data_IF_401746092770
#
_entry.id   IF_401746092770
#
_cell.length_a   1.000
_cell.length_b   1.000
_cell.length_c   1.000
_cell.angle_alpha   90.00
_cell.angle_beta   90.00
_cell.angle_gamma   90.00
#
_symmetry.space_group_name_H-M   'P 1'
#
loop_
_entity.id
_entity.type
_entity.pdbx_description
1 polymer ?
#
# COMPACT_ATOMS: atom_id res chain seq x y z
N UNK A 1 17.99 -0.64 8.92
CA UNK A 1 18.07 0.54 9.86
C UNK A 1 17.30 1.21 10.85
N UNK A 2 17.24 1.23 12.16
CA UNK A 2 16.31 1.03 12.76
C UNK A 2 16.36 2.44 13.18
N UNK A 3 17.41 3.54 13.09
CA UNK A 3 17.12 4.53 13.77
C UNK A 3 16.26 4.82 12.53
N UNK A 4 16.01 5.10 11.32
CA UNK A 4 15.40 6.01 10.11
C UNK A 4 14.27 5.26 10.53
N UNK A 5 13.71 3.99 10.77
CA UNK A 5 11.96 3.17 10.93
C UNK A 5 11.70 4.25 12.35
N UNK A 6 12.32 4.36 13.37
CA UNK A 6 11.82 5.10 14.70
C UNK A 6 11.83 6.98 13.93
N UNK A 7 12.25 7.03 13.90
CA UNK A 7 12.28 8.44 13.30
C UNK A 7 11.46 9.32 12.34
N UNK A 8 11.12 8.17 11.22
CA UNK A 8 9.50 8.37 11.15
C UNK A 8 8.44 8.51 11.22
N UNK A 9 8.31 8.25 12.94
CA UNK A 9 7.05 7.86 13.49
C UNK A 9 7.16 9.77 14.08
N UNK A 10 7.84 10.11 13.88
CA UNK A 10 7.86 11.82 14.71
C UNK A 10 7.79 12.70 13.47
N UNK A 11 6.63 13.45 13.66
CA UNK A 11 6.37 14.36 12.57
C UNK A 11 7.03 15.41 12.08
N UNK A 12 7.58 15.91 13.15
CA UNK A 12 8.97 17.19 12.89
C UNK A 12 9.81 16.61 11.64
N UNK A 13 10.67 15.43 12.21
CA UNK A 13 11.09 14.65 11.40
C UNK A 13 10.66 14.58 9.81
N UNK A 14 9.08 13.90 9.82
CA UNK A 14 8.30 14.33 8.26
C UNK A 14 9.18 15.36 7.38
N UNK A 15 8.33 16.40 8.32
CA UNK A 15 8.59 17.80 8.00
C UNK A 15 10.35 18.11 7.73
N UNK A 16 11.23 17.86 7.94
CA UNK A 16 12.22 17.43 7.92
C UNK A 16 12.93 17.08 6.50
N UNK A 17 12.42 15.76 6.23
CA UNK A 17 12.59 15.10 5.16
C UNK A 17 11.86 15.88 3.75
N UNK A 18 10.65 16.34 4.49
CA UNK A 18 10.25 17.19 2.78
C UNK A 18 10.61 18.34 2.67
N UNK A 19 11.95 19.00 3.89
CA UNK A 19 12.22 20.41 3.31
C UNK A 19 13.94 19.68 2.65
N UNK A 20 14.25 18.54 3.07
CA UNK A 20 15.75 17.88 2.91
C UNK A 20 15.99 18.34 1.34
N UNK A 21 16.84 18.98 0.95
CA UNK A 21 17.32 19.36 -0.41
C UNK A 21 17.66 18.59 -1.37
N UNK A 22 17.93 17.76 -0.61
CA UNK A 22 18.86 16.35 -1.74
C UNK A 22 17.55 15.53 -2.07
N UNK A 23 16.60 15.47 -1.42
CA UNK A 23 15.46 14.62 -1.59
C UNK A 23 15.98 13.29 -1.78
N UNK A 24 17.18 12.70 -1.01
CA UNK A 24 17.53 11.77 -1.15
C UNK A 24 16.75 9.84 -1.05
N UNK A 25 15.77 10.31 0.20
CA UNK A 25 14.36 9.16 -0.20
C UNK A 25 14.15 8.99 -1.66
N UNK A 26 13.41 9.97 -2.07
CA UNK A 26 12.87 9.57 -3.69
C UNK A 26 13.76 9.36 -4.50
N UNK A 27 14.94 9.88 -5.00
CA UNK A 27 15.82 8.95 -5.26
C UNK A 27 16.41 7.37 -4.57
N UNK A 28 16.50 6.56 -4.04
CA UNK A 28 16.16 5.69 -3.07
C UNK A 28 15.41 5.06 -3.99
N UNK A 29 13.92 5.52 -3.75
CA UNK A 29 12.69 5.16 -4.34
C UNK A 29 12.30 4.76 -5.71
N UNK A 30 13.14 5.73 -6.17
CA UNK A 30 12.93 5.58 -7.96
C UNK A 30 13.92 4.41 -8.17
N UNK A 31 14.80 3.57 -7.54
CA UNK A 31 15.44 2.46 -8.14
C UNK A 31 14.93 1.42 -7.11
N UNK A 32 14.07 1.36 -6.08
CA UNK A 32 13.24 0.47 -5.05
C UNK A 32 13.42 -0.92 -6.07
N UNK A 33 12.87 -1.42 -7.13
CA UNK A 33 13.27 -2.55 -7.97
C UNK A 33 14.45 -3.09 -8.53
N UNK A 34 15.45 -2.38 -8.05
CA UNK A 34 17.04 -2.60 -8.14
C UNK A 34 17.61 -2.51 -6.93
N UNK A 35 16.83 -2.39 -5.83
CA UNK A 35 18.09 -2.65 -4.56
C UNK A 35 17.70 -4.16 -4.15
N UNK A 36 18.65 -4.84 -3.06
CA UNK A 36 18.39 -5.81 -2.81
C UNK A 36 17.32 -6.25 -1.73
N UNK A 37 16.64 -7.02 -1.86
CA UNK A 37 15.48 -7.71 -1.13
C UNK A 37 15.42 -7.04 0.54
N UNK A 38 16.85 -7.10 0.94
CA UNK A 38 16.93 -6.95 2.49
C UNK A 38 17.25 -4.80 2.50
N UNK A 39 17.01 -4.73 1.79
CA UNK A 39 17.09 -3.07 1.47
C UNK A 39 15.76 -2.78 1.08
N UNK A 40 15.07 -3.54 -0.03
CA UNK A 40 14.01 -3.04 -0.45
C UNK A 40 12.75 -2.82 1.11
N UNK A 41 12.49 -4.25 1.74
CA UNK A 41 12.56 -4.57 3.10
C UNK A 41 12.14 -3.74 4.34
N UNK A 42 13.48 -3.18 4.64
CA UNK A 42 14.06 -2.23 5.05
C UNK A 42 13.13 -0.66 5.25
N UNK A 43 13.14 -0.59 3.30
CA UNK A 43 12.36 1.01 2.66
C UNK A 43 10.91 0.48 2.92
N UNK A 44 10.07 -0.03 2.70
CA UNK A 44 9.10 -0.66 3.02
C UNK A 44 8.45 -0.81 4.66
N UNK A 45 9.53 -0.79 5.35
CA UNK A 45 8.97 -0.40 7.09
C UNK A 45 9.42 0.59 7.48
N UNK A 46 10.37 2.06 6.88
CA UNK A 46 10.42 3.00 6.88
C UNK A 46 8.94 3.67 6.42
N UNK A 47 8.66 3.69 5.07
CA UNK A 47 7.29 4.23 4.43
C UNK A 47 6.43 3.71 4.94
N UNK A 48 6.13 2.19 5.42
CA UNK A 48 5.04 1.78 6.40
C UNK A 48 4.78 2.61 7.51
N UNK A 49 5.65 2.63 8.68
CA UNK A 49 6.00 3.96 9.68
C UNK A 49 5.87 5.44 9.64
N UNK A 50 6.36 5.86 8.42
CA UNK A 50 5.70 7.10 7.48
C UNK A 50 4.65 6.73 7.24
N UNK A 51 3.86 6.30 6.89
CA UNK A 51 2.31 6.26 6.65
C UNK A 51 1.63 6.06 7.70
N UNK A 52 1.57 5.97 8.90
CA UNK A 52 1.24 5.59 10.25
C UNK A 52 0.52 6.75 10.70
N UNK A 53 0.87 8.03 10.30
CA UNK A 53 0.30 9.08 10.49
C UNK A 53 -0.24 9.88 9.15
N UNK A 54 -1.20 10.86 9.66
CA UNK A 54 -1.59 11.94 8.59
C UNK A 54 -0.16 12.37 7.71
N UNK A 55 0.30 12.97 8.36
CA UNK A 55 1.23 13.91 8.10
C UNK A 55 2.37 13.02 6.88
N UNK A 56 2.50 12.20 7.80
CA UNK A 56 3.19 11.41 6.58
C UNK A 56 2.43 10.57 5.46
N UNK A 57 1.17 10.47 5.56
CA UNK A 57 0.44 9.83 4.26
C UNK A 57 0.42 10.83 3.62
N UNK A 58 0.56 12.24 3.88
CA UNK A 58 0.80 13.67 2.77
C UNK A 58 1.72 13.71 2.59
N UNK A 59 2.66 13.46 2.87
CA UNK A 59 3.96 13.30 2.53
C UNK A 59 4.10 12.52 1.21
N UNK A 60 3.76 11.01 1.20
CA UNK A 60 4.01 10.06 0.56
C UNK A 60 2.99 10.26 -0.78
N UNK A 61 1.57 10.62 -0.57
CA UNK A 61 0.76 10.69 -1.71
C UNK A 61 0.64 12.68 -2.42
N UNK A 62 0.97 13.37 -1.50
CA UNK A 62 0.53 14.88 -1.99
C UNK A 62 2.09 15.98 -1.98
N UNK A 63 3.08 14.93 -2.06
CA UNK A 63 4.53 15.57 -1.99
C UNK A 63 4.47 16.25 -3.37
N UNK A 64 4.88 17.83 -3.42
CA UNK A 64 4.97 18.91 -4.38
C UNK A 64 6.48 18.36 -4.88
N UNK A 65 6.79 18.30 -5.96
CA UNK A 65 7.87 17.98 -6.52
C UNK A 65 8.20 17.65 -8.19
N UNK A 66 9.20 18.30 -8.78
CA UNK A 66 9.17 17.71 -10.07
C UNK A 66 8.63 16.63 -10.72
N UNK A 67 9.02 16.11 -11.89
CA UNK A 67 8.56 15.01 -12.51
C UNK A 67 9.22 13.79 -12.63
N UNK A 68 10.17 14.01 -12.20
CA UNK A 68 11.57 13.35 -11.73
C UNK A 68 11.70 12.27 -10.44
N UNK A 69 11.33 13.20 -9.57
CA UNK A 69 11.15 12.29 -8.12
C UNK A 69 10.14 12.94 -7.08
N UNK A 70 8.89 12.25 -7.86
CA UNK A 70 7.65 13.00 -7.20
C UNK A 70 7.13 11.60 -6.28
N UNK A 71 7.22 11.76 -4.99
CA UNK A 71 6.68 10.71 -4.07
C UNK A 71 5.61 10.07 -4.09
N UNK A 72 4.47 10.82 -5.10
CA UNK A 72 2.93 10.44 -5.34
C UNK A 72 3.20 9.10 -6.47
N UNK A 73 4.15 10.01 -7.70
CA UNK A 73 4.34 8.22 -8.78
C UNK A 73 5.11 7.59 -7.58
N UNK A 74 5.81 7.30 -7.01
CA UNK A 74 7.57 6.45 -6.79
C UNK A 74 6.36 5.37 -5.60
N UNK A 75 5.39 6.31 -4.66
CA UNK A 75 4.74 5.37 -3.37
C UNK A 75 4.11 4.07 -4.21
N UNK A 76 2.76 4.37 -5.09
CA UNK A 76 2.30 3.40 -5.84
C UNK A 76 3.09 2.57 -6.17
N UNK A 77 4.33 2.96 -7.16
CA UNK A 77 4.83 1.78 -7.66
C UNK A 77 5.85 1.47 -7.01
N UNK A 78 6.00 1.76 -5.67
CA UNK A 78 6.81 0.73 -4.54
C UNK A 78 6.08 -0.53 -4.01
N UNK A 79 4.13 0.26 -3.86
CA UNK A 79 3.59 -0.90 -3.39
C UNK A 79 3.20 -1.77 -4.48
N UNK A 80 2.97 -1.31 -5.90
CA UNK A 80 2.36 -2.73 -7.36
C UNK A 80 4.20 -3.41 -6.80
N UNK A 81 5.43 -2.67 -6.96
CA UNK A 81 6.45 -3.64 -6.78
C UNK A 81 6.51 -4.81 -5.78
N UNK A 82 6.18 -4.31 -4.50
CA UNK A 82 6.72 -4.68 -3.42
C UNK A 82 5.05 -5.81 -3.52
N UNK A 83 3.87 -5.80 -3.69
CA UNK A 83 2.73 -6.58 -4.08
C UNK A 83 3.00 -7.98 -4.46
N UNK A 84 3.54 -7.13 -6.10
CA UNK A 84 3.34 -8.71 -6.72
C UNK A 84 4.84 -9.10 -6.87
N UNK A 85 5.43 -8.86 -5.49
CA UNK A 85 7.07 -10.01 -5.59
C UNK A 85 6.93 -11.28 -5.54
N UNK A 86 7.66 -12.29 -5.61
CA UNK A 86 7.83 -13.27 -5.84
C UNK A 86 7.90 -14.07 -3.71
N UNK A 87 8.37 -13.18 -2.91
CA UNK A 87 8.89 -13.64 -1.97
C UNK A 87 7.67 -13.00 -1.13
N UNK A 88 7.17 -13.97 -0.10
CA UNK A 88 6.31 -13.68 0.52
C UNK A 88 5.88 -13.15 1.89
N UNK A 89 7.07 -12.94 2.30
CA UNK A 89 7.77 -11.32 3.49
C UNK A 89 7.58 -10.30 2.73
N UNK A 90 7.82 -9.76 1.26
CA UNK A 90 8.12 -8.62 0.84
C UNK A 90 6.09 -8.49 0.54
N UNK A 91 5.67 -9.37 0.45
CA UNK A 91 4.06 -8.62 0.24
C UNK A 91 3.28 -8.43 1.49
N UNK A 92 3.58 -9.66 2.43
CA UNK A 92 3.30 -9.30 3.81
C UNK A 92 3.92 -7.99 4.28
N UNK A 93 4.64 -7.19 3.61
CA UNK A 93 5.01 -6.34 4.69
C UNK A 93 4.57 -4.86 3.80
N UNK A 94 4.29 -4.86 2.41
CA UNK A 94 3.83 -4.49 1.29
C UNK A 94 2.45 -4.16 2.12
N UNK A 95 1.49 -5.09 2.01
CA UNK A 95 0.15 -5.36 2.81
C UNK A 95 0.14 -4.33 3.86
N UNK A 96 0.97 -4.13 4.86
CA UNK A 96 0.85 -3.20 6.24
C UNK A 96 1.15 -1.38 5.58
N UNK A 97 2.01 -1.34 4.56
CA UNK A 97 1.89 -0.08 4.13
C UNK A 97 0.53 0.21 3.37
N UNK A 98 0.37 -0.76 2.67
CA UNK A 98 -0.98 -0.26 1.83
C UNK A 98 -1.95 -0.07 2.65
N UNK A 99 -2.31 -0.89 3.66
CA UNK A 99 -3.49 -0.62 4.90
C UNK A 99 -3.52 0.44 4.97
N UNK A 100 -2.09 1.35 5.74
CA UNK A 100 -1.47 2.56 6.10
C UNK A 100 -2.27 3.54 5.18
N UNK A 101 -2.00 3.49 3.62
CA UNK A 101 -2.09 4.21 2.55
C UNK A 101 -3.73 4.60 2.45
N UNK A 102 -4.18 3.59 2.32
CA UNK A 102 -5.95 3.73 1.97
C UNK A 102 -6.52 3.69 3.34
N UNK A 103 -5.83 4.15 4.20
CA UNK A 103 -6.72 4.76 5.41
C UNK A 103 -7.49 5.90 5.54
N UNK A 104 -6.64 6.49 4.02
CA UNK A 104 -7.26 8.22 4.18
C UNK A 104 -7.07 8.06 2.50
N UNK A 105 -7.65 9.38 1.83
CA UNK A 105 -7.88 9.45 0.39
C UNK A 105 -6.36 9.27 -0.41
N UNK A 106 -6.74 8.67 -1.05
CA UNK A 106 -5.38 8.70 -2.38
C UNK A 106 -6.47 9.25 -3.55
N UNK A 107 -5.23 9.71 -4.52
CA UNK A 107 -5.49 9.99 -5.73
C UNK A 107 -6.32 8.88 -6.71
N UNK A 108 -7.62 8.75 -7.46
CA UNK A 108 -7.48 8.02 -8.36
C UNK A 108 -7.15 7.29 -9.43
N UNK A 109 -6.43 7.42 -9.88
CA UNK A 109 -5.39 6.72 -10.83
C UNK A 109 -4.73 6.07 -10.04
N UNK A 110 -3.63 6.52 -8.58
CA UNK A 110 -3.04 5.35 -7.54
C UNK A 110 -4.30 4.76 -6.89
N UNK A 111 -5.29 4.57 -7.05
CA UNK A 111 -6.15 3.34 -6.44
C UNK A 111 -6.38 2.97 -7.20
N UNK A 112 -6.66 3.02 -8.47
CA UNK A 112 -6.79 1.56 -10.12
C UNK A 112 -5.66 1.13 -9.55
N UNK A 113 -4.12 1.43 -9.81
CA UNK A 113 -2.68 0.64 -9.63
C UNK A 113 -2.71 0.25 -8.69
N UNK A 114 -2.82 0.48 -7.20
CA UNK A 114 -2.46 -0.27 -5.84
C UNK A 114 -4.05 -1.01 -6.17
N UNK A 115 -4.86 -0.96 -6.01
CA UNK A 115 -6.04 -1.53 -6.40
C UNK A 115 -6.11 -2.51 -6.67
N UNK A 116 -5.30 -2.62 -8.29
CA UNK A 116 -5.03 -3.90 -9.62
C UNK A 116 -4.04 -4.84 -8.67
N UNK A 117 -3.70 -4.31 -8.17
CA UNK A 117 -2.10 -5.19 -7.37
C UNK A 117 -2.55 -5.63 -6.21
N UNK A 118 -4.09 -4.87 -5.17
CA UNK A 118 -4.28 -5.88 -4.07
C UNK A 118 -5.19 -6.97 -4.81
N UNK A 119 -5.65 -6.63 -5.78
CA UNK A 119 -6.47 -8.11 -6.12
C UNK A 119 -6.16 -9.22 -7.16
N UNK A 120 -4.74 -8.80 -7.83
CA UNK A 120 -3.69 -9.95 -8.37
C UNK A 120 -3.01 -10.49 -6.61
N UNK A 121 -2.63 -10.30 -5.67
CA UNK A 121 -2.22 -10.39 -4.68
C UNK A 121 -3.16 -11.60 -3.89
N UNK A 122 -4.34 -10.72 -3.97
CA UNK A 122 -5.67 -11.49 -3.14
C UNK A 122 -5.54 -12.95 -3.72
N UNK A 123 -5.07 -13.15 -5.13
CA UNK A 123 -5.52 -14.54 -5.45
C UNK A 123 -4.44 -15.47 -4.81
N UNK A 124 -3.47 -15.37 -4.31
CA UNK A 124 -2.55 -15.81 -3.68
C UNK A 124 -2.85 -16.61 -2.31
N UNK A 125 -2.28 -17.80 -1.65
CA UNK A 125 -2.93 -18.05 -0.33
C UNK A 125 -2.08 -17.28 0.42
N UNK A 126 -2.82 -17.01 1.51
CA UNK A 126 -2.46 -15.15 2.32
C UNK A 126 -2.03 -16.07 3.49
N UNK A 127 -1.48 -15.19 4.64
CA UNK A 127 -1.60 -14.89 6.03
C UNK A 127 -2.69 -14.24 6.27
N UNK A 128 -3.32 -14.75 7.16
CA UNK A 128 -4.53 -13.92 7.84
C UNK A 128 -4.62 -12.22 8.18
N UNK A 129 -3.19 -12.11 8.36
CA UNK A 129 -3.32 -10.71 8.49
C UNK A 129 -2.99 -9.50 6.87
N UNK A 130 -1.98 -10.55 6.21
CA UNK A 130 -2.08 -10.23 4.85
C UNK A 130 -2.88 -9.93 4.28
N UNK A 131 -3.87 -11.06 4.12
CA UNK A 131 -5.41 -10.76 3.87
C UNK A 131 -6.31 -9.87 4.16
N UNK A 132 -5.98 -9.65 5.79
CA UNK A 132 -6.70 -8.63 6.50
C UNK A 132 -6.55 -7.22 5.89
N UNK A 133 -5.42 -7.02 5.91
CA UNK A 133 -4.76 -5.42 5.34
C UNK A 133 -5.24 -5.13 3.92
N UNK A 134 -5.21 -6.31 2.48
CA UNK A 134 -5.16 -6.23 1.82
C UNK A 134 -6.98 -5.85 1.39
N UNK A 135 -7.55 -6.66 1.88
CA UNK A 135 -9.40 -6.70 1.96
C UNK A 135 -9.48 -5.32 2.38
N UNK A 136 -9.10 -4.96 3.55
CA UNK A 136 -9.50 -3.64 4.35
C UNK A 136 -8.91 -2.37 3.38
N UNK A 137 -7.86 -3.03 2.83
CA UNK A 137 -7.34 -1.67 1.74
C UNK A 137 -8.22 -1.56 0.56
N UNK A 138 -8.45 -3.11 -0.15
CA UNK A 138 -9.38 -2.77 -1.19
C UNK A 138 -11.23 -2.52 -0.55
N UNK A 139 -11.85 -2.54 0.02
CA UNK A 139 -12.99 -2.44 0.42
C UNK A 139 -12.91 -0.67 0.33
N UNK A 140 -11.96 0.28 1.20
CA UNK A 140 -11.58 0.99 1.27
C UNK A 140 -11.93 2.26 0.30
N UNK A 141 -10.78 1.70 -1.44
CA UNK A 141 -10.64 1.97 -2.52
C UNK A 141 -12.16 1.58 -3.15
N UNK A 142 -12.78 0.44 -3.33
CA UNK A 142 -14.10 0.14 -3.67
C UNK A 142 -14.75 1.27 -3.41
N UNK A 143 -14.94 1.57 -2.05
CA UNK A 143 -16.04 2.69 -1.95
C UNK A 143 -15.69 4.00 -2.31
N UNK A 144 -14.99 4.12 -2.48
CA UNK A 144 -14.15 5.28 -2.89
C UNK A 144 -13.54 5.80 -4.11
N UNK A 145 -13.97 4.85 -4.91
CA UNK A 145 -14.21 4.51 -6.78
C UNK A 145 -14.62 3.73 -7.31
N UNK A 146 -15.90 3.94 -7.94
CA UNK A 146 -16.74 3.41 -8.68
C UNK A 146 -16.05 1.94 -9.47
N UNK A 147 -14.95 2.57 -10.42
CA UNK A 147 -13.98 2.10 -11.33
C UNK A 147 -13.39 0.98 -10.68
N UNK A 148 -12.93 1.07 -9.25
CA UNK A 148 -12.58 0.13 -8.11
C UNK A 148 -13.42 -1.22 -8.25
N UNK A 149 -14.60 -0.65 -7.63
CA UNK A 149 -15.85 -1.44 -7.46
C UNK A 149 -16.08 -2.82 -8.95
N UNK A 150 -16.61 -2.10 -9.95
CA UNK A 150 -16.16 -2.44 -11.50
C UNK A 150 -15.12 -3.86 -11.52
N UNK A 151 -13.45 -3.23 -11.29
CA UNK A 151 -12.88 -4.21 -11.58
C UNK A 151 -12.84 -4.97 -10.47
N UNK A 152 -13.06 -4.77 -9.43
CA UNK A 152 -13.45 -6.28 -8.19
C UNK A 152 -14.27 -6.85 -8.57
N UNK A 153 -15.27 -6.61 -9.30
CA UNK A 153 -16.55 -7.54 -9.53
C UNK A 153 -15.77 -8.67 -10.87
N UNK A 154 -15.30 -7.88 -12.08
CA UNK A 154 -14.57 -8.55 -12.97
C UNK A 154 -13.27 -9.70 -13.02
N UNK A 155 -12.55 -8.77 -12.34
CA UNK A 155 -11.18 -9.99 -11.46
C UNK A 155 -11.53 -10.76 -10.71
N UNK A 156 -12.35 -10.97 -9.77
CA UNK A 156 -13.47 -11.57 -8.43
C UNK A 156 -12.27 -11.26 -7.56
N UNK A 157 -12.66 -11.89 -6.53
CA UNK A 157 -11.66 -12.14 -5.09
C UNK A 157 -11.77 -13.31 -4.55
N UNK A 158 -11.04 -14.40 -4.12
CA UNK A 158 -10.58 -15.14 -3.46
C UNK A 158 -11.37 -15.53 -2.36
N UNK A 159 -12.86 -15.04 -1.98
CA UNK A 159 -13.49 -14.55 -0.73
C UNK A 159 -13.55 -16.03 -0.53
N UNK A 160 -13.37 -17.25 -0.84
CA UNK A 160 -13.76 -18.41 -0.61
C UNK A 160 -12.55 -19.29 0.48
N UNK A 161 -11.59 -18.62 0.38
CA UNK A 161 -10.20 -19.04 0.75
C UNK A 161 -10.10 -18.15 2.30
N UNK A 162 -10.60 -16.84 1.91
CA UNK A 162 -10.21 -15.78 2.67
C UNK A 162 -11.00 -15.93 3.99
N UNK A 163 -12.33 -15.83 4.01
CA UNK A 163 -13.26 -16.04 4.73
C UNK A 163 -13.18 -17.15 5.89
N UNK A 164 -12.51 -18.43 5.36
CA UNK A 164 -11.79 -19.70 6.47
C UNK A 164 -11.05 -19.06 7.44
N UNK A 165 -9.89 -17.98 7.13
CA UNK A 165 -9.26 -17.25 7.98
C UNK A 165 -9.47 -17.11 9.14
N UNK A 166 -10.80 -15.96 9.37
CA UNK A 166 -10.94 -15.44 10.30
C UNK A 166 -12.19 -14.79 10.45
N UNK A 167 -13.33 -14.67 11.05
CA UNK A 167 -14.54 -14.13 11.35
C UNK A 167 -14.47 -12.46 10.77
N UNK A 168 -12.92 -11.54 11.21
CA UNK A 168 -13.14 -10.35 10.28
C UNK A 168 -12.69 -10.75 9.18
N UNK A 169 -12.09 -11.55 8.40
CA UNK A 169 -12.02 -11.56 7.05
C UNK A 169 -13.22 -11.80 6.32
N UNK A 170 -14.04 -12.90 6.98
CA UNK A 170 -15.21 -12.99 6.80
C UNK A 170 -16.16 -11.89 6.57
N UNK A 171 -16.13 -10.96 7.15
CA UNK A 171 -17.10 -9.88 7.31
C UNK A 171 -16.80 -8.79 6.19
N UNK A 172 -15.43 -8.49 5.65
CA UNK A 172 -14.72 -7.99 4.56
C UNK A 172 -15.01 -8.52 3.50
N UNK A 173 -14.87 -9.95 2.97
CA UNK A 173 -15.22 -10.34 2.04
C UNK A 173 -17.14 -10.11 1.82
N UNK A 174 -17.86 -11.04 2.80
CA UNK A 174 -19.26 -10.51 2.44
C UNK A 174 -19.34 -8.93 2.14
N UNK A 175 -19.22 -8.32 2.76
CA UNK A 175 -18.84 -6.32 2.29
C UNK A 175 -18.67 -6.70 0.90
N UNK A 176 -17.77 -7.11 0.40
CA UNK A 176 -16.66 -6.77 -1.19
C UNK A 176 -17.91 -7.19 -1.79
N UNK A 177 -18.34 -8.79 -1.85
CA UNK A 177 -19.47 -9.51 -2.26
C UNK A 177 -20.77 -8.87 -2.36
N UNK A 178 -21.21 -8.30 -1.43
CA UNK A 178 -22.56 -7.18 -1.77
C UNK A 178 -21.93 -6.22 -2.59
N UNK A 179 -20.77 -5.56 -2.70
CA UNK A 179 -20.48 -4.43 -3.43
C UNK A 179 -20.32 -4.98 -4.66
N UNK A 180 -19.54 -5.89 -5.35
CA UNK A 180 -19.81 -5.94 -6.59
C UNK A 180 -21.15 -7.03 -6.83
N UNK A 181 -21.84 -7.59 -6.37
CA UNK A 181 -22.98 -8.10 -6.79
C UNK A 181 -24.14 -7.12 -7.50
N UNK A 182 -23.83 -5.94 -7.72
CA UNK A 182 -24.99 -4.39 -8.01
C UNK A 182 -24.00 -4.21 -9.74
#
# INVERSE_FOLDING_TARGET
>A
CVLLQDLVLVEDFIELLQNEPTKLINSVLLHFKELTDNVQMSLLKVLTNCCSHEVGHVFLTDSEGGEQCNLKLLCPDVCVGALLHENQDMYSKASSLVYNLCRYQIPEDTQVEVGSAILECLQKDLPETTAYNLMTGLLQLMKSNEEMCDLAGVVGMNCSAHQKLSPRLRSLCDEAQTMTAL
#
